data_IF_539434146894
#
_entry.id   IF_539434146894
#
_cell.length_a   1.000
_cell.length_b   1.000
_cell.length_c   1.000
_cell.angle_alpha   90.00
_cell.angle_beta   90.00
_cell.angle_gamma   90.00
#
_symmetry.space_group_name_H-M   'P 1'
#
loop_
_entity.id
_entity.type
_entity.pdbx_description
1 polymer ?
#
# COMPACT_ATOMS: atom_id res chain seq x y z
N UNK A 1 -1.20 4.98 41.70
CA UNK A 1 -2.60 4.78 41.38
C UNK A 1 -2.55 4.79 39.09
N UNK A 2 -3.74 3.59 38.43
CA UNK A 2 -3.59 3.81 37.52
C UNK A 2 -4.09 4.78 37.00
N UNK A 3 -4.28 5.49 35.87
CA UNK A 3 -4.34 6.65 35.11
C UNK A 3 -5.66 6.31 34.83
N UNK A 4 -6.78 7.34 35.51
CA UNK A 4 -8.64 6.80 35.34
C UNK A 4 -9.26 7.92 34.24
N UNK A 5 -8.34 8.69 33.66
CA UNK A 5 -8.81 10.04 32.68
C UNK A 5 -9.00 9.74 31.00
N UNK A 6 -8.67 7.91 30.93
CA UNK A 6 -9.11 7.29 29.92
C UNK A 6 -10.88 7.09 29.95
N UNK A 7 -11.90 6.70 28.27
CA UNK A 7 -13.10 6.58 28.54
C UNK A 7 -13.22 4.98 28.83
N UNK A 8 -14.64 4.84 29.97
CA UNK A 8 -14.52 3.67 30.39
C UNK A 8 -15.08 2.49 28.93
N UNK A 9 -15.23 2.73 27.54
CA UNK A 9 -15.01 2.25 26.76
C UNK A 9 -13.75 1.24 26.03
N UNK A 10 -12.94 2.44 26.58
CA UNK A 10 -11.33 1.68 26.37
C UNK A 10 -10.82 0.68 27.79
N UNK A 11 -11.02 1.43 29.24
CA UNK A 11 -10.71 0.88 30.37
C UNK A 11 -11.28 -0.74 30.20
N UNK A 12 -12.38 -0.84 30.08
CA UNK A 12 -12.94 -2.33 29.99
C UNK A 12 -12.37 -3.04 29.50
N UNK A 13 -12.19 -2.93 27.34
CA UNK A 13 -11.22 -3.91 27.25
C UNK A 13 -9.83 -4.30 27.70
N UNK A 14 -9.35 -2.95 27.71
CA UNK A 14 -7.71 -2.98 28.51
C UNK A 14 -8.01 -4.06 29.18
N UNK A 15 -8.44 -3.74 30.52
CA UNK A 15 -8.96 -4.75 31.90
C UNK A 15 -8.76 -6.02 31.68
N UNK A 16 -9.90 -6.52 30.48
CA UNK A 16 -10.25 -7.84 30.10
C UNK A 16 -8.82 -8.29 29.24
N UNK A 17 -8.34 -7.51 28.49
CA UNK A 17 -7.23 -7.67 28.15
C UNK A 17 -6.04 -8.50 28.87
N UNK A 18 -5.97 -8.11 29.78
CA UNK A 18 -4.95 -8.14 31.27
C UNK A 18 -5.31 -9.33 32.30
N UNK A 19 -6.69 -9.64 32.37
CA UNK A 19 -7.36 -10.73 33.41
C UNK A 19 -7.48 -11.69 31.92
N UNK A 20 -6.53 -11.85 30.73
CA UNK A 20 -7.12 -12.97 30.00
C UNK A 20 -8.42 -13.02 29.66
N UNK A 21 -9.54 -12.57 29.60
CA UNK A 21 -11.21 -12.29 29.72
C UNK A 21 -11.17 -12.04 27.81
N UNK A 22 -12.14 -12.63 27.57
CA UNK A 22 -12.28 -12.70 26.31
C UNK A 22 -13.12 -11.42 26.00
N UNK A 23 -12.18 -10.56 25.19
CA UNK A 23 -12.55 -9.03 24.34
C UNK A 23 -14.13 -9.70 23.48
N UNK A 24 -15.32 -9.07 23.59
CA UNK A 24 -15.78 -9.29 22.63
C UNK A 24 -15.42 -8.29 21.45
N UNK A 25 -14.95 -9.53 20.42
CA UNK A 25 -13.84 -9.29 19.35
C UNK A 25 -14.91 -8.49 17.99
N UNK A 26 -13.90 -7.89 17.64
CA UNK A 26 -14.05 -6.45 16.22
C UNK A 26 -15.20 -7.81 14.90
N UNK A 27 -15.09 -8.33 15.19
CA UNK A 27 -15.84 -9.82 14.23
C UNK A 27 -17.67 -9.86 14.58
N UNK A 28 -18.04 -9.16 15.63
CA UNK A 28 -19.78 -9.71 16.27
C UNK A 28 -20.11 -8.63 15.74
N UNK A 29 -20.14 -7.67 15.00
CA UNK A 29 -21.02 -6.16 14.88
C UNK A 29 -20.93 -6.73 13.14
N UNK A 30 -21.71 -7.43 12.59
CA UNK A 30 -21.60 -6.93 10.76
C UNK A 30 -21.71 -5.35 10.42
N UNK A 31 -20.78 -5.25 10.03
CA UNK A 31 -20.96 -3.83 9.37
C UNK A 31 -20.48 -3.94 7.97
N UNK A 32 -20.66 -3.65 7.09
CA UNK A 32 -20.66 -3.95 5.44
C UNK A 32 -20.65 -2.77 5.21
N UNK A 33 -19.81 -1.44 6.12
CA UNK A 33 -19.84 0.11 5.87
C UNK A 33 -18.50 0.56 6.12
N UNK A 34 -17.89 1.36 5.47
CA UNK A 34 -16.66 1.89 5.84
C UNK A 34 -16.43 2.55 7.65
N UNK A 35 -17.51 3.17 7.51
CA UNK A 35 -17.99 3.89 9.09
C UNK A 35 -17.37 3.02 9.70
N UNK A 36 -17.79 2.16 10.06
CA UNK A 36 -17.42 0.71 11.01
C UNK A 36 -15.73 0.32 11.25
N UNK A 37 -15.23 0.56 9.88
CA UNK A 37 -13.54 0.08 9.91
C UNK A 37 -13.53 1.20 10.52
N UNK A 38 -13.22 2.88 10.30
CA UNK A 38 -12.70 3.72 10.93
C UNK A 38 -12.94 3.53 12.89
N UNK A 39 -13.84 3.51 13.02
CA UNK A 39 -14.52 3.25 14.42
C UNK A 39 -13.36 2.05 15.01
N UNK A 40 -12.91 1.12 14.26
CA UNK A 40 -12.07 0.01 14.98
C UNK A 40 -10.63 0.35 15.28
N UNK A 41 -10.28 1.00 14.34
CA UNK A 41 -9.07 1.63 14.09
C UNK A 41 -8.88 2.43 15.18
N UNK A 42 -9.48 3.61 15.53
CA UNK A 42 -9.37 4.28 16.53
C UNK A 42 -9.73 4.12 18.03
N UNK A 43 -10.11 2.79 17.77
CA UNK A 43 -10.26 2.02 19.43
C UNK A 43 -8.65 1.25 19.34
N UNK A 44 -8.12 0.05 18.08
CA UNK A 44 -7.01 -0.67 18.41
C UNK A 44 -6.29 0.78 19.01
N UNK A 45 -6.22 1.65 17.86
CA UNK A 45 -5.33 3.09 18.68
C UNK A 45 -4.98 3.34 19.29
N UNK A 46 -6.71 3.66 20.42
CA UNK A 46 -6.31 4.33 21.82
C UNK A 46 -6.01 2.55 22.70
N UNK A 47 -6.36 1.19 22.49
CA UNK A 47 -5.66 0.40 22.84
C UNK A 47 -4.49 0.05 23.21
N UNK A 48 -3.64 0.50 21.97
CA UNK A 48 -2.65 0.35 22.06
C UNK A 48 -1.50 1.20 22.67
N UNK A 49 -2.04 2.71 22.57
CA UNK A 49 -1.58 3.67 23.59
C UNK A 49 -1.75 3.85 24.58
N UNK A 50 -2.56 3.04 25.09
CA UNK A 50 -3.17 2.65 27.07
C UNK A 50 -2.23 1.45 27.21
N UNK A 51 -1.96 0.64 26.55
CA UNK A 51 -1.36 -0.75 26.89
C UNK A 51 0.45 -0.32 26.46
N UNK A 52 1.04 0.62 25.99
CA UNK A 52 1.97 1.21 25.98
C UNK A 52 1.86 2.45 27.18
N UNK A 53 1.18 3.19 27.60
CA UNK A 53 1.29 4.29 28.64
C UNK A 53 1.31 3.33 30.03
N UNK A 54 0.47 1.92 29.74
CA UNK A 54 0.97 1.15 31.15
C UNK A 54 2.11 0.05 31.10
N UNK A 55 2.40 0.01 30.47
CA UNK A 55 3.82 -0.95 30.18
C UNK A 55 3.27 -2.30 30.68
N UNK A 56 2.18 -2.86 29.59
CA UNK A 56 1.32 -4.07 29.60
C UNK A 56 1.55 -5.09 27.98
N UNK A 57 2.94 -5.45 28.39
CA UNK A 57 3.23 -6.65 27.36
C UNK A 57 2.59 -7.43 27.00
N UNK A 58 1.42 -8.04 27.52
CA UNK A 58 0.51 -9.11 27.19
C UNK A 58 -0.57 -8.60 26.67
N UNK A 59 -1.28 -7.60 26.50
CA UNK A 59 -1.93 -6.92 26.11
C UNK A 59 -1.15 -6.30 24.77
N UNK A 60 -0.82 -5.49 24.27
CA UNK A 60 0.48 -5.07 23.38
C UNK A 60 0.25 -6.67 21.99
N UNK A 61 0.98 -7.56 22.73
CA UNK A 61 1.03 -8.86 22.14
C UNK A 61 -0.09 -9.29 21.32
N UNK A 62 -1.27 -9.69 22.09
CA UNK A 62 -2.94 -9.63 21.31
C UNK A 62 -3.30 -8.54 20.62
N UNK A 63 -3.06 -7.53 20.83
CA UNK A 63 -3.52 -6.66 19.91
C UNK A 63 -2.60 -6.64 18.79
N UNK A 64 -0.94 -6.84 18.86
CA UNK A 64 -0.54 -7.05 17.60
C UNK A 64 -0.83 -7.90 16.89
N UNK A 65 -1.51 -9.41 17.72
CA UNK A 65 -1.64 -10.64 16.69
C UNK A 65 -3.24 -10.06 15.77
N UNK A 66 -4.36 -9.05 16.51
CA UNK A 66 -5.58 -8.82 15.68
C UNK A 66 -5.08 -7.86 14.91
N UNK A 67 -4.22 -6.70 14.89
CA UNK A 67 -4.27 -5.99 13.78
C UNK A 67 -3.70 -6.68 12.53
N UNK A 68 -3.38 -7.45 12.44
CA UNK A 68 -3.03 -8.17 10.49
C UNK A 68 -4.14 -8.92 10.27
N UNK A 69 -5.43 -8.97 11.06
CA UNK A 69 -6.59 -8.92 10.28
C UNK A 69 -7.15 -8.74 9.42
N UNK A 70 -7.73 -9.35 8.14
CA UNK A 70 -7.75 -8.29 6.61
C UNK A 70 -8.45 -7.08 7.07
N UNK A 71 -9.26 -6.65 7.93
CA UNK A 71 -10.04 -5.17 8.08
C UNK A 71 -9.06 -4.16 8.01
N UNK A 72 -7.85 -4.70 9.22
CA UNK A 72 -6.93 -3.35 9.26
C UNK A 72 -5.81 -3.51 7.86
N UNK A 73 -5.82 -4.73 7.04
CA UNK A 73 -5.15 -4.43 6.30
C UNK A 73 -5.54 -3.69 4.79
N UNK A 74 -6.89 -3.52 5.05
CA UNK A 74 -7.74 -2.48 3.89
C UNK A 74 -7.46 -1.28 4.15
N UNK A 75 -6.75 -1.04 5.01
CA UNK A 75 -6.13 0.95 5.23
C UNK A 75 -4.60 0.32 5.92
N UNK A 76 -3.90 0.06 4.87
CA UNK A 76 -2.43 -0.54 4.83
C UNK A 76 -1.44 0.58 5.47
N UNK A 77 -2.08 1.75 5.03
CA UNK A 77 -0.57 2.92 5.41
C UNK A 77 -0.74 3.18 7.06
N UNK A 78 -2.35 3.47 7.69
CA UNK A 78 -2.68 3.31 9.52
C UNK A 78 -1.82 2.16 9.77
N UNK A 79 -2.19 1.20 9.10
CA UNK A 79 -1.07 0.08 9.95
C UNK A 79 0.35 0.27 9.83
N UNK A 80 0.91 0.56 8.65
CA UNK A 80 2.14 0.77 8.50
C UNK A 80 2.76 1.70 9.34
N UNK A 81 2.06 2.86 9.86
CA UNK A 81 2.05 3.47 11.18
C UNK A 81 2.62 3.00 12.13
N UNK A 82 1.49 1.95 12.90
CA UNK A 82 1.11 1.59 13.80
C UNK A 82 2.04 0.32 13.71
N UNK A 83 2.65 -0.08 13.11
CA UNK A 83 3.32 -1.02 13.37
C UNK A 83 4.84 -0.65 13.16
N UNK A 84 5.58 0.47 12.85
CA UNK A 84 6.52 0.98 12.77
C UNK A 84 6.65 1.78 14.26
N UNK A 85 5.76 2.58 14.81
CA UNK A 85 6.06 3.26 15.96
C UNK A 85 6.08 1.91 16.96
N UNK A 86 5.78 1.05 17.09
CA UNK A 86 6.33 -0.24 17.81
C UNK A 86 7.37 -0.74 16.90
N UNK A 87 7.79 -0.39 16.23
CA UNK A 87 9.27 -1.39 16.09
C UNK A 87 8.67 -2.76 15.49
N UNK A 88 7.49 -2.61 14.94
CA UNK A 88 6.56 -4.56 14.48
C UNK A 88 7.11 -4.73 13.08
N UNK A 89 8.39 -5.11 12.77
CA UNK A 89 9.04 -4.95 11.51
C UNK A 89 8.05 -6.24 10.98
N UNK A 90 7.52 -7.03 10.74
CA UNK A 90 6.72 -7.99 9.58
C UNK A 90 5.61 -7.30 9.46
N UNK A 91 5.05 -6.90 10.48
CA UNK A 91 3.48 -5.99 10.46
C UNK A 91 3.44 -5.03 9.19
N UNK A 92 4.96 -3.96 9.84
CA UNK A 92 5.32 -3.03 8.83
C UNK A 92 5.56 -3.41 7.35
N UNK A 93 6.40 -4.63 7.18
CA UNK A 93 6.37 -5.02 5.94
C UNK A 93 5.24 -5.44 4.91
N UNK A 94 4.34 -6.07 5.95
CA UNK A 94 2.88 -6.71 5.55
C UNK A 94 2.21 -5.69 5.13
N UNK A 95 1.98 -4.47 6.06
CA UNK A 95 1.15 -2.93 5.34
C UNK A 95 2.10 -2.46 4.20
N UNK A 96 3.32 -2.61 4.46
CA UNK A 96 4.00 -1.75 3.00
C UNK A 96 3.67 -2.57 1.93
N UNK A 97 3.39 -3.92 1.78
CA UNK A 97 3.16 -4.54 0.61
C UNK A 97 1.43 -4.17 -0.04
N UNK A 98 0.67 -3.93 0.69
CA UNK A 98 -0.59 -3.95 0.69
C UNK A 98 -0.71 -2.50 -0.06
N UNK A 99 0.00 -1.04 0.83
CA UNK A 99 0.16 -0.27 0.72
C UNK A 99 0.55 0.11 -1.79
N UNK A 100 1.04 -1.32 -1.75
CA UNK A 100 1.40 -1.05 -3.17
C UNK A 100 0.08 -0.63 -4.26
N UNK A 101 -0.74 -1.14 -3.50
CA UNK A 101 -2.42 -0.46 -4.53
C UNK A 101 -2.13 0.71 -4.33
N UNK A 102 -2.23 1.71 -3.30
CA UNK A 102 -2.48 2.91 -3.63
C UNK A 102 -1.44 4.30 -4.21
N UNK A 103 -2.05 5.17 -4.39
CA UNK A 103 -1.55 6.34 -4.74
C UNK A 103 -1.34 7.30 -3.77
N UNK A 104 -0.21 6.75 -3.16
CA UNK A 104 0.44 8.12 -2.16
C UNK A 104 0.17 9.52 -2.29
N UNK A 105 0.38 9.95 -3.69
CA UNK A 105 -0.11 11.27 -3.50
C UNK A 105 -1.45 11.77 -3.74
N UNK A 106 -2.45 11.19 -2.97
CA UNK A 106 -3.78 11.20 -3.13
C UNK A 106 -4.10 12.02 -2.13
N UNK A 107 -4.54 13.08 -1.88
CA UNK A 107 -5.13 14.00 -0.61
C UNK A 107 -5.52 12.97 0.61
N UNK A 108 -6.49 11.72 0.26
CA UNK A 108 -7.57 10.57 0.62
C UNK A 108 -5.51 10.33 1.92
N UNK A 109 -4.73 10.45 1.75
CA UNK A 109 -3.98 9.16 2.54
C UNK A 109 -2.82 10.62 3.23
N UNK A 110 -3.09 11.97 3.19
CA UNK A 110 -2.25 12.94 3.94
C UNK A 110 -2.25 12.33 4.89
N UNK A 111 -3.00 12.52 5.80
CA UNK A 111 -3.28 12.20 7.52
C UNK A 111 -2.33 10.86 7.76
N UNK A 112 -3.30 9.70 6.77
CA UNK A 112 -2.11 8.27 7.47
C UNK A 112 -0.79 8.64 7.17
N UNK A 113 -0.06 9.61 6.02
CA UNK A 113 1.33 9.66 6.39
C UNK A 113 2.04 10.69 6.73
N UNK A 114 1.25 12.11 7.71
CA UNK A 114 1.76 12.73 8.49
C UNK A 114 1.99 12.20 9.51
N UNK A 115 1.07 11.20 10.01
CA UNK A 115 1.73 10.16 11.25
C UNK A 115 2.87 9.33 10.99
N UNK A 116 3.59 9.26 10.09
CA UNK A 116 4.95 8.62 10.14
C UNK A 116 6.23 9.40 9.83
N UNK A 117 7.27 8.77 10.46
CA UNK A 117 8.44 9.66 11.21
C UNK A 117 9.02 9.71 9.41
N UNK A 118 10.01 10.67 8.85
CA UNK A 118 10.51 10.87 7.86
C UNK A 118 11.16 10.24 7.21
N UNK A 119 11.74 8.97 8.48
CA UNK A 119 12.70 7.70 7.92
C UNK A 119 11.46 6.64 6.90
N UNK A 120 10.29 6.24 7.94
CA UNK A 120 9.72 5.45 7.72
C UNK A 120 8.65 5.78 6.30
N UNK A 121 8.86 7.50 6.08
CA UNK A 121 8.24 7.58 4.83
C UNK A 121 8.92 7.38 3.77
N UNK A 122 10.22 8.24 4.17
CA UNK A 122 11.41 7.67 3.16
C UNK A 122 11.25 6.03 2.38
N UNK A 123 11.50 5.65 3.21
CA UNK A 123 11.39 4.23 3.18
C UNK A 123 10.15 3.76 2.29
N UNK A 124 9.13 4.04 2.40
CA UNK A 124 7.83 3.80 1.45
C UNK A 124 7.87 4.06 0.14
N UNK A 125 7.92 5.95 0.53
CA UNK A 125 8.32 6.28 -1.23
C UNK A 125 9.53 5.32 -1.89
N UNK A 126 10.64 5.22 -1.49
CA UNK A 126 11.36 4.43 -2.14
C UNK A 126 11.01 3.13 -2.55
N UNK A 127 10.19 2.33 -1.70
CA UNK A 127 9.51 1.06 -1.70
C UNK A 127 8.49 1.11 -3.01
N UNK A 128 8.00 1.88 -3.67
CA UNK A 128 6.95 2.25 -4.81
C UNK A 128 7.85 2.66 -5.68
N UNK A 129 9.04 3.85 -5.85
CA UNK A 129 9.84 4.56 -6.49
C UNK A 129 10.79 2.91 -7.26
N UNK A 130 11.05 1.95 -6.29
CA UNK A 130 11.83 1.24 -6.46
C UNK A 130 11.49 0.22 -7.26
N UNK A 131 10.24 -0.27 -7.55
CA UNK A 131 9.47 -1.31 -8.09
C UNK A 131 8.91 -0.63 -9.13
N UNK A 132 8.78 0.73 -9.32
CA UNK A 132 8.20 1.41 -10.82
C UNK A 132 9.56 1.66 -12.07
N UNK A 133 10.97 1.81 -10.76
CA UNK A 133 12.29 1.81 -12.21
C UNK A 133 12.41 0.49 -12.31
N UNK A 134 12.25 -0.61 -11.51
CA UNK A 134 12.75 -1.88 -11.97
C UNK A 134 11.74 -2.36 -12.89
N UNK A 135 10.65 -1.76 -13.02
CA UNK A 135 10.16 -2.23 -14.39
C UNK A 135 10.53 -1.03 -15.40
N UNK A 136 10.87 0.26 -15.41
CA UNK A 136 11.17 1.11 -15.97
C UNK A 136 12.33 0.41 -17.01
N UNK A 137 13.69 -0.25 -16.16
CA UNK A 137 14.42 -0.71 -16.78
C UNK A 137 14.61 -2.18 -17.29
N UNK A 138 13.58 -2.24 -17.12
CA UNK A 138 13.16 -3.86 -17.68
C UNK A 138 12.59 -3.35 -19.37
N UNK A 139 11.68 -2.75 -19.53
CA UNK A 139 10.72 -2.12 -20.39
C UNK A 139 11.56 -1.08 -21.72
N UNK A 140 13.15 -0.76 -21.00
CA UNK A 140 14.08 0.23 -21.45
C UNK A 140 15.14 -0.69 -21.81
N UNK A 141 14.55 -2.47 -21.58
CA UNK A 141 15.70 -3.08 -22.10
C UNK A 141 16.17 -3.32 -23.78
N UNK A 142 17.34 -3.31 -24.43
CA UNK A 142 17.23 -3.41 -25.89
C UNK A 142 17.38 -4.95 -26.37
N UNK A 143 17.98 -5.91 -25.68
CA UNK A 143 17.45 -7.36 -25.55
C UNK A 143 16.03 -7.89 -25.78
N UNK A 144 15.25 -7.31 -24.51
CA UNK A 144 13.84 -8.05 -24.58
C UNK A 144 12.98 -6.81 -25.57
N UNK A 145 13.10 -5.66 -25.93
CA UNK A 145 12.55 -4.77 -27.11
C UNK A 145 13.29 -3.98 -27.68
N UNK A 146 14.04 -4.89 -28.74
CA UNK A 146 15.16 -4.22 -29.31
C UNK A 146 14.57 -3.24 -30.56
N UNK A 147 13.57 -3.58 -30.91
CA UNK A 147 12.62 -2.89 -31.98
C UNK A 147 11.86 -1.74 -31.50
N UNK A 148 11.51 -1.69 -30.97
CA UNK A 148 10.80 -0.75 -30.10
C UNK A 148 11.80 0.52 -29.07
N UNK A 149 12.80 -0.42 -28.65
CA UNK A 149 14.31 0.94 -27.96
C UNK A 149 15.06 1.16 -29.28
N UNK A 150 15.05 0.79 -30.40
CA UNK A 150 15.62 1.42 -31.50
C UNK A 150 15.90 2.42 -32.49
N UNK A 151 16.82 3.56 -31.64
CA UNK A 151 16.12 4.52 -32.16
C UNK A 151 16.22 4.97 -33.82
N UNK A 152 16.98 3.88 -34.50
CA UNK A 152 17.08 4.32 -36.31
C UNK A 152 16.97 2.77 -37.05
N UNK A 153 15.86 2.09 -36.19
CA UNK A 153 15.72 0.69 -37.06
C UNK A 153 14.74 0.99 -38.55
N UNK A 154 15.30 0.25 -39.23
CA UNK A 154 14.91 0.49 -40.66
C UNK A 154 14.01 -1.04 -40.88
N UNK A 155 12.59 -0.53 -41.47
CA UNK A 155 11.98 -2.17 -41.29
C UNK A 155 12.22 -2.78 -42.78
N UNK A 156 12.11 -4.01 -42.94
CA UNK A 156 12.23 -5.28 -44.21
C UNK A 156 11.13 -3.72 -45.44
N UNK A 157 10.72 -2.96 -45.24
CA UNK A 157 9.98 -2.11 -46.59
C UNK A 157 10.73 -0.69 -46.64
N UNK A 158 11.95 -0.56 -45.96
CA UNK A 158 12.58 0.51 -46.16
C UNK A 158 12.25 2.02 -45.70
N UNK A 159 11.45 1.18 -44.80
CA UNK A 159 10.93 2.80 -44.12
C UNK A 159 11.53 2.37 -42.67
N UNK A 160 11.83 4.02 -42.46
CA UNK A 160 12.06 3.97 -40.88
C UNK A 160 10.90 3.60 -39.81
N UNK A 161 11.36 2.59 -38.73
CA UNK A 161 10.36 2.31 -37.96
C UNK A 161 10.14 3.72 -36.86
N UNK A 162 8.51 4.06 -37.07
CA UNK A 162 8.14 4.96 -35.71
C UNK A 162 7.83 4.26 -34.55
N UNK A 163 8.84 4.64 -33.32
CA UNK A 163 8.74 4.07 -32.22
C UNK A 163 7.77 4.82 -31.37
N UNK A 164 6.92 6.10 -31.86
CA UNK A 164 5.99 6.86 -30.74
C UNK A 164 4.68 5.61 -30.28
N UNK A 165 4.49 5.04 -30.97
CA UNK A 165 3.68 4.40 -30.05
C UNK A 165 4.10 3.53 -28.76
N UNK A 166 5.29 2.52 -28.96
CA UNK A 166 5.95 2.31 -27.95
C UNK A 166 6.32 3.05 -27.06
N UNK A 167 7.03 4.63 -26.81
CA UNK A 167 7.50 5.38 -26.09
C UNK A 167 6.20 5.94 -25.08
N UNK A 168 4.76 6.05 -26.19
CA UNK A 168 3.28 6.13 -25.36
C UNK A 168 3.30 5.06 -24.65
N UNK A 169 3.17 3.86 -25.03
CA UNK A 169 2.57 3.07 -24.02
C UNK A 169 3.59 2.71 -22.97
N UNK A 170 4.91 2.87 -23.07
CA UNK A 170 5.57 2.90 -21.90
C UNK A 170 5.36 4.11 -20.77
N UNK A 171 5.55 4.99 -21.54
CA UNK A 171 5.14 6.80 -20.54
C UNK A 171 3.83 5.84 -19.66
N UNK A 172 2.68 5.31 -20.36
CA UNK A 172 1.48 5.38 -19.82
C UNK A 172 1.57 4.14 -18.91
N UNK A 173 2.30 3.28 -19.01
CA UNK A 173 2.58 1.66 -18.46
C UNK A 173 3.70 2.49 -16.72
N UNK A 174 4.42 3.61 -16.99
CA UNK A 174 4.83 4.04 -16.05
C UNK A 174 4.31 5.09 -14.71
N UNK A 175 3.39 6.08 -15.76
CA UNK A 175 2.57 6.96 -15.15
C UNK A 175 1.68 5.75 -14.26
N UNK A 176 1.33 4.57 -14.65
CA UNK A 176 -0.05 3.67 -13.84
C UNK A 176 1.38 3.40 -12.60
N UNK A 177 2.16 2.74 -12.66
CA UNK A 177 2.81 1.65 -11.85
C UNK A 177 3.09 3.65 -10.26
N UNK A 178 3.17 4.55 -10.78
CA UNK A 178 3.37 5.55 -10.48
C UNK A 178 2.09 5.59 -9.22
N UNK A 179 0.79 5.12 -9.51
CA UNK A 179 -0.22 5.39 -8.73
C UNK A 179 -0.62 4.25 -8.17
N UNK A 180 -0.49 3.00 -9.04
CA UNK A 180 -0.03 1.76 -8.61
C UNK A 180 0.71 0.69 -8.73
N UNK A 181 1.92 1.09 -7.70
CA UNK A 181 3.21 0.08 -7.48
C UNK A 181 2.84 -1.05 -7.44
N UNK A 182 1.87 -1.53 -7.56
CA UNK A 182 1.19 -3.55 -7.44
C UNK A 182 1.31 -3.46 -8.93
N UNK A 183 1.02 -2.67 -9.40
CA UNK A 183 0.99 -3.23 -10.95
C UNK A 183 -0.50 -4.16 -11.45
N UNK A 184 -1.59 -4.24 -10.85
CA UNK A 184 -2.70 -5.00 -11.24
C UNK A 184 -2.93 -4.60 -12.09
N UNK A 185 -2.80 -3.29 -13.19
CA UNK A 185 -3.72 -3.25 -14.45
C UNK A 185 -2.50 -3.32 -15.58
N UNK A 186 -1.16 -3.68 -14.82
CA UNK A 186 -0.10 -3.72 -15.86
C UNK A 186 -0.41 -5.03 -16.62
N UNK A 187 -0.73 -5.40 -18.03
CA UNK A 187 -1.18 -6.85 -18.35
C UNK A 187 -2.15 -7.48 -18.25
N UNK A 188 -3.00 -6.41 -17.51
CA UNK A 188 -4.51 -7.02 -17.48
C UNK A 188 -5.73 -6.63 -18.81
N UNK A 189 -6.71 -6.79 -18.48
CA UNK A 189 -7.37 -6.59 -19.80
C UNK A 189 -8.25 -5.50 -20.15
N UNK A 190 -8.08 -4.74 -18.48
CA UNK A 190 -8.21 -2.93 -19.21
C UNK A 190 -6.72 -1.90 -19.67
N UNK A 191 -5.23 -2.91 -19.47
CA UNK A 191 -4.34 -2.27 -20.19
C UNK A 191 -4.35 -2.75 -21.62
N UNK A 192 -5.51 -3.51 -22.35
CA UNK A 192 -6.21 -3.85 -23.45
C UNK A 192 -7.04 -2.40 -24.08
N UNK A 193 -7.89 -1.86 -23.64
CA UNK A 193 -8.66 -0.85 -23.40
C UNK A 193 -7.76 0.78 -23.52
N UNK A 194 -6.45 0.59 -23.23
CA UNK A 194 -5.73 1.82 -23.53
C UNK A 194 -5.32 2.18 -24.57
N UNK A 195 -5.43 3.72 -24.73
CA UNK A 195 -5.47 4.20 -26.18
C UNK A 195 -4.07 4.15 -26.71
N UNK A 196 -2.92 4.12 -26.11
CA UNK A 196 -1.40 3.83 -25.95
C UNK A 196 -1.10 2.20 -26.55
N UNK A 197 -2.36 1.62 -25.78
CA UNK A 197 -1.70 0.21 -26.11
C UNK A 197 -2.37 -0.20 -27.82
N UNK A 198 -3.51 0.41 -27.53
CA UNK A 198 -4.23 -0.51 -29.08
C UNK A 198 -3.65 0.24 -30.43
N UNK A 199 -2.70 1.55 -29.90
CA UNK A 199 -2.13 2.37 -31.13
C UNK A 199 -0.53 1.95 -31.16
N UNK A 200 -0.23 0.79 -29.97
CA UNK A 200 0.98 0.29 -29.88
C UNK A 200 0.99 -0.90 -30.69
N UNK A 201 -0.30 -2.06 -30.52
CA UNK A 201 -0.59 -3.09 -30.82
C UNK A 201 -0.90 -2.80 -32.54
N UNK A 202 -1.56 -1.38 -32.80
CA UNK A 202 -1.89 -1.43 -34.36
C UNK A 202 -0.72 -1.09 -35.01
N UNK A 203 0.55 -0.70 -34.22
CA UNK A 203 1.67 0.28 -35.23
C UNK A 203 2.42 -1.05 -36.45
N UNK A 204 1.91 -0.46 -37.65
CA UNK A 204 2.49 -1.18 -38.66
C UNK A 204 3.81 -0.51 -39.00
N UNK A 205 4.55 -1.01 -39.75
CA UNK A 205 5.74 -1.03 -40.84
C UNK A 205 4.57 -0.81 -41.94
#
# INVERSE_FOLDING_TARGET
PIPTSQNDAILEPMLRLMSGLPIPFWSQRECDSDESNEKYFVEIEALLTLAESWDAPGPLSILRFGITSPMFLDQPLRLYAIATHFEWHPEAKLASKHSLGLDLYDDEHEEALNRLSSKHLLALLRLHRNRRNALKVFLDDPEVFSLGNADNSRCNCNGDIDNSAWRELKARIIREMDQNSRGSFVGSWEMEEWKESVRCWKAKC
#
